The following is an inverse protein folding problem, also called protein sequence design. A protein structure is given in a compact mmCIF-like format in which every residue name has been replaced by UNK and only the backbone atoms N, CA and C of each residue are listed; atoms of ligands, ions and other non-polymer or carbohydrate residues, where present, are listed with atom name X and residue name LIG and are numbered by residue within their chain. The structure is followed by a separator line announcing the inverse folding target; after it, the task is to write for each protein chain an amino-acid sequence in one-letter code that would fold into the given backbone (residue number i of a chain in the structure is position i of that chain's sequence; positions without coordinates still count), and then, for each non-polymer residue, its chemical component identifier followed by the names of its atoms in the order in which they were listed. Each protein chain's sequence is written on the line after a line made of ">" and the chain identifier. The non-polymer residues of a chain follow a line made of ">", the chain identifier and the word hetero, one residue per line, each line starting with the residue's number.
data_IF_348867011980
#
_entry.id   IF_348867011980
#
_cell.length_a   1.000
_cell.length_b   1.000
_cell.length_c   1.000
_cell.angle_alpha   90.00
_cell.angle_beta   90.00
_cell.angle_gamma   90.00
#
_symmetry.space_group_name_H-M   'P 1'
#
loop_
_entity.id
_entity.type
_entity.pdbx_description
1 polymer ?
#
# COMPACT_ATOMS: atom_id res chain seq x y z
N UNK A 1 12.97 17.15 2.12
CA UNK A 1 13.95 15.77 1.49
C UNK A 1 12.90 14.92 0.45
N UNK A 2 13.28 14.22 -0.54
CA UNK A 2 12.54 13.30 -1.32
C UNK A 2 12.68 12.43 -1.63
N UNK A 3 11.44 11.31 -1.27
CA UNK A 3 11.21 9.93 -1.60
C UNK A 3 10.63 9.36 -3.19
N UNK A 4 11.73 8.17 -3.81
CA UNK A 4 10.78 7.96 -4.66
C UNK A 4 11.36 6.41 -4.80
N UNK A 5 10.04 5.61 -4.83
CA UNK A 5 9.73 4.01 -4.55
C UNK A 5 9.73 3.69 -6.73
N UNK A 6 11.32 3.33 -6.88
CA UNK A 6 11.50 2.74 -8.04
C UNK A 6 11.06 1.00 -8.14
N UNK A 7 9.78 0.64 -8.92
CA UNK A 7 9.47 -0.24 -9.28
C UNK A 7 10.31 -1.09 -10.45
N UNK A 8 10.90 -0.35 -11.31
CA UNK A 8 11.58 -0.94 -12.49
C UNK A 8 10.95 -1.75 -13.48
N UNK A 9 11.48 -2.33 -14.41
CA UNK A 9 10.73 -3.16 -15.52
C UNK A 9 10.61 -3.91 -14.93
N UNK A 10 8.98 -4.15 -15.35
CA UNK A 10 8.08 -5.51 -15.61
C UNK A 10 8.75 -6.71 -15.97
N UNK A 11 9.29 -6.50 -17.02
CA UNK A 11 9.61 -7.58 -18.08
C UNK A 11 10.85 -8.23 -17.21
N UNK A 12 11.81 -7.17 -16.71
CA UNK A 12 13.73 -8.07 -16.98
C UNK A 12 13.35 -7.31 -15.52
N UNK A 13 14.84 -8.00 -14.95
CA UNK A 13 15.36 -7.89 -14.03
C UNK A 13 15.85 -6.60 -13.87
N UNK A 14 16.21 -6.13 -12.66
CA UNK A 14 17.37 -4.43 -13.34
C UNK A 14 17.64 -4.51 -11.47
N UNK A 15 18.89 -3.66 -11.95
CA UNK A 15 19.53 -3.04 -10.32
C UNK A 15 18.82 -2.12 -10.17
N UNK A 16 18.23 -1.11 -10.48
CA UNK A 16 17.87 0.20 -10.23
C UNK A 16 16.70 0.20 -9.52
N UNK A 17 15.93 -1.24 -8.86
CA UNK A 17 15.00 -1.11 -8.38
C UNK A 17 14.92 -0.58 -6.69
N UNK A 18 14.09 -0.59 -6.26
CA UNK A 18 14.44 -0.13 -4.80
C UNK A 18 13.86 1.27 -4.03
N UNK A 19 14.04 1.43 -3.30
CA UNK A 19 13.90 2.81 -2.72
C UNK A 19 14.87 3.60 -2.57
N UNK A 20 14.54 5.22 -2.95
CA UNK A 20 15.37 6.05 -3.27
C UNK A 20 14.69 7.35 -2.23
N UNK A 21 16.48 8.02 -1.78
CA UNK A 21 15.91 9.46 -1.21
C UNK A 21 16.86 10.25 -1.65
N UNK A 22 16.16 11.84 -1.66
CA UNK A 22 17.05 12.56 -2.19
C UNK A 22 16.91 13.55 -0.79
N UNK A 23 18.28 14.50 -0.56
CA UNK A 23 18.23 15.66 0.95
C UNK A 23 18.33 16.69 0.14
N UNK A 24 18.62 17.10 -1.15
CA UNK A 24 18.95 18.37 -1.69
C UNK A 24 18.20 18.96 -2.96
N UNK A 25 16.84 18.34 -3.11
CA UNK A 25 15.91 18.57 -3.68
C UNK A 25 15.78 17.98 -5.17
N UNK A 26 16.20 16.54 -5.14
CA UNK A 26 16.23 15.59 -6.58
C UNK A 26 17.70 15.88 -7.09
N UNK A 27 18.58 16.56 -7.25
CA UNK A 27 19.58 16.64 -7.63
C UNK A 27 20.59 15.26 -7.45
N UNK A 28 20.60 14.83 -6.04
CA UNK A 28 20.90 13.62 -5.49
C UNK A 28 20.58 12.44 -5.21
N UNK A 29 20.70 11.23 -5.20
CA UNK A 29 19.83 10.18 -5.03
C UNK A 29 20.75 9.00 -4.46
N UNK A 30 20.29 8.46 -3.42
CA UNK A 30 21.16 7.50 -2.58
C UNK A 30 19.48 6.36 -2.36
N UNK A 31 20.39 5.40 -2.94
CA UNK A 31 18.95 4.03 -2.46
C UNK A 31 18.92 3.30 -1.17
N UNK A 32 18.21 3.74 -0.54
CA UNK A 32 18.25 3.48 1.23
C UNK A 32 17.52 2.32 1.56
N UNK A 33 16.60 1.74 0.63
CA UNK A 33 16.12 -0.07 0.69
C UNK A 33 15.75 -0.58 -0.46
N UNK A 34 16.49 -2.06 -0.55
CA UNK A 34 16.25 -2.57 -1.79
C UNK A 34 16.56 -4.52 -1.01
N UNK A 35 16.19 -5.13 -1.85
CA UNK A 35 15.84 -6.53 -1.86
C UNK A 35 16.68 -7.66 -2.80
N UNK A 36 16.39 -7.42 -3.55
CA UNK A 36 17.06 -7.87 -4.98
C UNK A 36 16.58 -7.19 -6.39
N UNK A 37 17.25 -7.87 -7.46
CA UNK A 37 16.79 -7.47 -8.64
C UNK A 37 15.54 -7.29 -9.23
N UNK A 38 14.64 -8.03 -9.21
CA UNK A 38 13.36 -8.80 -9.14
C UNK A 38 12.07 -7.65 -8.17
N UNK A 39 12.76 -7.27 -7.16
CA UNK A 39 11.92 -6.82 -5.95
C UNK A 39 11.90 -4.96 -6.43
N UNK A 40 10.72 -4.22 -6.68
CA UNK A 40 10.71 -3.22 -6.14
C UNK A 40 9.71 -2.52 -5.36
N UNK A 41 9.57 -0.96 -5.16
CA UNK A 41 8.58 -0.46 -4.63
C UNK A 41 7.20 -0.72 -4.85
N UNK A 42 6.23 -0.67 -4.38
CA UNK A 42 5.08 -1.18 -4.70
C UNK A 42 4.00 0.35 -4.03
N UNK A 43 4.66 0.32 -2.85
CA UNK A 43 3.39 1.37 -2.21
C UNK A 43 4.67 2.37 -1.25
N UNK A 44 5.04 3.29 -0.62
CA UNK A 44 5.82 4.02 0.51
C UNK A 44 4.41 5.37 1.15
N UNK A 45 3.91 4.93 2.20
CA UNK A 45 3.59 5.98 2.78
C UNK A 45 4.80 6.85 3.92
N UNK A 46 3.72 7.74 4.61
CA UNK A 46 5.13 8.73 5.37
C UNK A 46 3.94 8.94 6.54
N UNK A 47 4.04 8.60 8.04
CA UNK A 47 3.47 9.06 9.19
C UNK A 47 3.41 10.75 8.80
N UNK A 48 2.16 11.97 8.69
CA UNK A 48 1.64 12.60 8.57
C UNK A 48 2.32 14.25 9.37
N UNK A 49 2.16 13.29 10.71
CA UNK A 49 2.87 14.06 12.08
C UNK A 49 4.70 14.33 12.18
N UNK A 50 5.36 12.68 11.89
CA UNK A 50 6.37 12.31 12.17
C UNK A 50 7.50 11.76 10.93
N UNK A 51 7.45 12.58 10.23
CA UNK A 51 8.04 12.16 8.64
C UNK A 51 9.47 11.83 9.03
N UNK A 52 10.10 11.27 10.17
CA UNK A 52 11.14 10.30 10.32
C UNK A 52 10.39 8.79 9.79
N UNK A 53 8.97 8.49 10.34
CA UNK A 53 8.37 7.44 10.14
C UNK A 53 7.85 7.12 8.99
N UNK A 54 8.40 6.12 8.28
CA UNK A 54 8.06 5.46 6.85
C UNK A 54 7.81 3.51 6.64
N UNK A 55 6.35 3.78 6.14
CA UNK A 55 6.24 2.54 5.44
C UNK A 55 6.57 2.13 4.52
N UNK A 56 7.24 1.52 3.77
CA UNK A 56 7.61 0.75 2.27
C UNK A 56 6.90 -0.45 2.25
N UNK A 57 6.18 -0.65 1.14
CA UNK A 57 6.17 -2.10 0.11
C UNK A 57 7.27 -2.51 -0.86
N UNK A 58 8.67 -3.64 -0.28
CA UNK A 58 8.75 -4.30 -1.66
C UNK A 58 7.64 -5.32 -1.72
N UNK A 59 7.63 -4.96 -3.48
CA UNK A 59 7.01 -6.30 -4.46
C UNK A 59 7.89 -7.11 -5.46
N UNK A 60 7.75 -8.21 -5.91
CA UNK A 60 8.78 -8.97 -6.35
C UNK A 60 7.68 -9.49 -7.34
N UNK A 61 8.35 -8.97 -9.02
CA UNK A 61 6.89 -9.27 -9.75
C UNK A 61 7.88 -9.24 -11.10
N UNK A 62 7.59 -10.39 -12.07
CA UNK A 62 7.93 -10.31 -13.43
C UNK A 62 6.53 -10.94 -14.28
N UNK A 63 6.34 -10.12 -15.24
CA UNK A 63 5.90 -10.50 -16.72
C UNK A 63 6.84 -10.83 -17.59
N UNK A 64 6.05 -12.11 -17.89
CA UNK A 64 6.46 -12.31 -19.64
C UNK A 64 4.95 -12.74 -20.73
N UNK A 65 5.11 -12.93 -21.62
CA UNK A 65 3.74 -13.06 -22.54
C UNK A 65 3.02 -14.18 -22.09
N UNK A 66 3.69 -15.17 -21.56
CA UNK A 66 2.47 -16.05 -21.08
C UNK A 66 2.56 -16.03 -19.74
N UNK A 67 3.71 -15.42 -18.84
CA UNK A 67 3.30 -15.85 -17.36
C UNK A 67 3.70 -14.34 -16.63
N UNK A 68 3.09 -14.58 -15.17
CA UNK A 68 3.51 -13.86 -14.22
C UNK A 68 3.14 -13.73 -13.08
N UNK A 69 4.62 -13.36 -12.36
CA UNK A 69 4.62 -13.88 -11.16
C UNK A 69 4.66 -12.72 -9.90
N UNK A 70 3.89 -12.93 -9.37
CA UNK A 70 3.33 -12.03 -8.32
C UNK A 70 3.57 -12.32 -6.88
N UNK A 71 4.79 -11.78 -6.54
CA UNK A 71 5.06 -12.23 -4.96
C UNK A 71 6.27 -12.63 -4.71
N UNK A 72 7.01 -13.23 -4.02
CA UNK A 72 8.48 -13.90 -3.70
C UNK A 72 8.80 -13.47 -2.28
N UNK A 73 10.38 -13.79 -2.46
CA UNK A 73 10.99 -13.55 -1.17
C UNK A 73 11.87 -12.40 -0.81
N UNK A 74 11.22 -11.59 -1.67
CA UNK A 74 12.10 -10.12 -2.14
C UNK A 74 10.65 -9.34 -1.59
N UNK A 75 9.28 -9.85 -1.50
CA UNK A 75 8.43 -9.24 -1.48
C UNK A 75 8.40 -8.39 0.26
N UNK A 76 7.71 -7.54 0.86
CA UNK A 76 8.07 -7.30 2.47
C UNK A 76 7.10 -5.80 2.47
N UNK A 77 6.75 -6.26 3.98
CA UNK A 77 6.74 -4.75 4.66
C UNK A 77 7.52 -4.15 5.36
N UNK A 78 8.45 -3.10 5.11
CA UNK A 78 9.26 -2.20 6.00
C UNK A 78 8.84 -0.81 6.68
N UNK A 79 9.55 -0.94 7.46
CA UNK A 79 9.67 0.17 8.65
C UNK A 79 10.73 1.12 8.73
N UNK A 80 10.87 2.59 8.42
CA UNK A 80 12.05 3.04 9.11
C UNK A 80 11.17 3.54 10.19
N UNK A 81 11.93 4.42 11.23
CA UNK A 81 11.71 5.20 12.23
C UNK A 81 12.90 6.21 12.55
N UNK A 82 13.49 6.53 11.17
CA UNK A 82 15.04 7.41 11.39
C UNK A 82 14.49 7.89 9.77
N UNK A 83 13.24 8.33 8.97
CA UNK A 83 13.81 8.96 7.71
C UNK A 83 14.60 8.06 6.73
N UNK A 84 14.58 6.36 7.03
CA UNK A 84 14.66 5.59 5.99
C UNK A 84 16.40 5.50 5.80
N UNK A 85 16.97 5.70 7.23
CA UNK A 85 18.68 5.28 7.33
C UNK A 85 18.26 3.88 7.80
N UNK A 86 17.47 3.39 8.11
CA UNK A 86 17.16 1.70 8.36
C UNK A 86 16.18 1.42 8.40
N UNK A 87 16.40 -0.11 7.72
CA UNK A 87 14.43 -0.53 7.96
C UNK A 87 14.47 -1.95 8.65
N UNK A 88 13.31 -2.08 9.29
CA UNK A 88 13.06 -3.16 9.75
C UNK A 88 11.70 -3.73 9.10
N UNK A 89 12.34 -5.38 8.58
CA UNK A 89 10.83 -6.15 8.00
C UNK A 89 9.66 -6.23 8.79
N UNK A 90 8.99 -6.31 8.56
CA UNK A 90 7.53 -6.68 9.51
C UNK A 90 7.12 -7.80 8.78
N UNK A 91 6.99 -8.78 9.54
CA UNK A 91 6.64 -10.47 9.45
C UNK A 91 5.69 -10.92 10.86
N UNK A 92 5.90 -12.64 10.61
CA UNK A 92 4.80 -12.96 11.40
C UNK A 92 4.96 -12.43 12.68
N UNK A 93 6.17 -12.32 13.61
CA UNK A 93 5.97 -11.64 15.31
C UNK A 93 5.72 -10.36 15.25
N UNK A 94 4.96 -9.72 14.40
CA UNK A 94 3.93 -8.45 14.56
C UNK A 94 2.98 -8.88 13.68
N UNK A 95 2.44 -10.19 13.35
CA UNK A 95 1.25 -10.67 12.84
C UNK A 95 0.85 -10.46 11.67
N UNK A 96 2.04 -10.22 10.44
CA UNK A 96 1.77 -10.82 8.93
C UNK A 96 1.44 -12.14 8.93
N UNK A 97 1.09 -12.43 7.34
CA UNK A 97 1.27 -13.93 7.29
C UNK A 97 2.49 -14.49 6.75
N UNK A 98 2.48 -15.89 7.40
CA UNK A 98 3.73 -16.46 6.88
C UNK A 98 3.81 -16.45 5.85
N UNK A 99 5.16 -17.02 4.85
CA UNK A 99 5.37 -17.49 3.48
C UNK A 99 5.88 -15.91 2.55
N UNK A 100 5.97 -16.37 1.21
CA UNK A 100 6.14 -15.49 0.50
C UNK A 100 4.54 -13.84 0.20
N UNK A 101 4.67 -12.80 0.07
CA UNK A 101 3.99 -12.02 -0.05
C UNK A 101 4.26 -11.37 -1.16
N UNK A 102 3.06 -10.76 -2.11
CA UNK A 102 2.98 -10.18 -3.17
C UNK A 102 2.54 -8.59 -2.29
N UNK A 103 1.82 -8.46 -3.71
CA UNK A 103 1.49 -6.31 -3.74
C UNK A 103 1.05 -6.35 -1.88
N UNK A 104 1.38 -5.55 -1.85
CA UNK A 104 1.26 -4.11 -0.75
C UNK A 104 0.64 -3.22 -0.94
N UNK A 105 -0.66 -2.98 -0.70
CA UNK A 105 -1.02 -1.25 -0.46
C UNK A 105 -1.35 -1.06 0.37
N UNK A 106 -0.61 0.57 1.21
CA UNK A 106 -1.27 0.85 2.80
C UNK A 106 -1.68 2.10 2.79
N UNK A 107 -2.25 2.11 3.63
CA UNK A 107 -2.53 3.69 4.19
C UNK A 107 -2.28 3.83 5.43
N UNK A 108 -2.15 5.02 5.87
CA UNK A 108 -1.87 6.04 7.26
C UNK A 108 -3.09 6.65 7.76
N UNK A 109 -4.01 6.86 8.88
CA UNK A 109 -4.63 7.93 9.19
C UNK A 109 -4.03 9.21 9.41
N UNK A 110 -4.23 10.01 8.68
CA UNK A 110 -4.16 11.64 9.07
C UNK A 110 -4.75 11.93 10.55
N UNK A 111 -5.74 11.13 10.86
CA UNK A 111 -5.99 11.93 12.05
C UNK A 111 -5.48 10.98 13.26
N UNK A 112 -4.82 9.83 13.16
CA UNK A 112 -4.51 8.59 14.26
C UNK A 112 -3.49 8.35 13.00
N UNK A 113 -2.15 8.67 12.76
CA UNK A 113 -1.10 7.90 12.74
C UNK A 113 -0.33 6.51 13.44
N UNK A 114 -1.24 6.02 14.58
CA UNK A 114 -1.47 4.70 14.81
C UNK A 114 -2.08 3.70 13.95
N UNK A 115 -3.14 4.29 13.72
CA UNK A 115 -3.78 3.78 12.80
C UNK A 115 -3.15 3.51 11.16
N UNK A 116 -3.01 2.41 10.97
CA UNK A 116 -2.16 2.24 9.79
C UNK A 116 -2.79 1.05 9.37
N UNK A 117 -3.34 0.88 8.05
CA UNK A 117 -4.08 -0.24 6.86
C UNK A 117 -3.12 -0.96 5.84
N UNK A 118 -3.03 -2.10 5.90
CA UNK A 118 -2.21 -3.03 4.73
C UNK A 118 -3.01 -4.11 4.21
N UNK A 119 -3.35 -3.80 2.75
CA UNK A 119 -4.34 -5.41 1.96
C UNK A 119 -2.67 -5.44 1.53
N UNK A 120 -2.58 -6.72 1.95
CA UNK A 120 -1.35 -7.98 1.58
C UNK A 120 -2.31 -8.97 0.59
N UNK A 121 -1.52 -9.06 -0.72
CA UNK A 121 -1.70 -10.44 -1.27
C UNK A 121 -0.17 -11.52 -0.80
N UNK A 122 -0.76 -12.51 -0.61
CA UNK A 122 -0.63 -14.11 0.27
C UNK A 122 -0.70 -15.18 -0.30
N UNK A 123 -0.67 -15.78 0.44
CA UNK A 123 -1.45 -17.38 -0.32
C UNK A 123 -2.92 -17.07 -0.13
N UNK A 124 -3.48 -15.99 0.88
CA UNK A 124 -4.78 -15.37 1.30
C UNK A 124 -4.99 -14.22 1.26
N UNK A 125 -5.69 -13.30 0.17
CA UNK A 125 -5.42 -11.77 0.70
C UNK A 125 -6.32 -11.77 1.55
N UNK A 126 -5.70 -10.53 2.59
CA UNK A 126 -6.33 -10.00 3.86
C UNK A 126 -5.72 -8.74 3.87
N UNK A 127 -6.86 -8.27 4.49
CA UNK A 127 -6.72 -6.67 4.90
C UNK A 127 -6.32 -6.85 6.73
N UNK A 128 -5.25 -5.59 6.56
CA UNK A 128 -4.72 -5.60 7.73
C UNK A 128 -4.48 -4.64 8.81
N UNK A 129 -5.15 -4.30 9.89
CA UNK A 129 -4.80 -2.99 10.40
C UNK A 129 -3.81 -3.02 11.99
N UNK A 130 -2.87 -2.52 12.14
CA UNK A 130 -2.27 -1.65 12.96
C UNK A 130 -3.75 -0.77 13.99
N UNK A 131 -3.17 -0.42 15.06
CA UNK A 131 -3.57 0.59 16.23
C UNK A 131 -2.39 0.37 17.05
N UNK A 132 -1.31 0.63 16.43
CA UNK A 132 -0.63 1.37 17.62
C UNK A 132 1.23 1.40 16.65
N UNK A 133 0.81 1.86 15.97
CA UNK A 133 1.98 2.79 14.96
C UNK A 133 3.05 1.36 13.91
N UNK A 134 2.15 0.32 13.69
CA UNK A 134 3.28 -0.48 12.93
C UNK A 134 3.66 -1.47 13.65
N UNK A 135 3.50 -1.60 15.18
CA UNK A 135 4.43 -2.69 15.79
C UNK A 135 3.48 -3.95 15.77
N UNK A 136 2.43 -3.94 15.97
CA UNK A 136 1.64 -5.58 15.57
C UNK A 136 0.53 -5.05 14.30
N UNK A 137 -0.23 -6.00 13.93
CA UNK A 137 -1.13 -6.40 13.13
C UNK A 137 -2.22 -7.49 13.11
N UNK A 138 -3.63 -6.86 13.14
CA UNK A 138 -4.79 -7.58 13.10
C UNK A 138 -5.29 -8.01 11.85
N UNK A 139 -5.49 -8.76 11.81
CA UNK A 139 -6.59 -9.48 10.00
C UNK A 139 -8.14 -8.55 10.55
N UNK A 140 -8.58 -7.88 10.11
CA UNK A 140 -9.68 -7.13 10.39
C UNK A 140 -10.98 -7.44 9.05
N UNK A 141 -10.40 -7.64 8.09
CA UNK A 141 -11.14 -8.36 6.90
C UNK A 141 -10.22 -9.36 5.54
N UNK A 142 -11.58 -10.87 5.64
CA UNK A 142 -10.47 -11.98 5.15
C UNK A 142 -11.61 -11.95 3.56
N UNK A 143 -12.59 -11.70 3.68
CA UNK A 143 -14.23 -11.76 2.39
C UNK A 143 -13.06 -11.28 0.81
N UNK A 144 -12.96 -12.11 0.07
CA UNK A 144 -12.08 -12.39 -1.14
C UNK A 144 -13.03 -10.92 -1.85
N UNK A 145 -13.86 -10.49 -1.91
CA UNK A 145 -14.91 -9.78 -2.71
C UNK A 145 -14.48 -8.65 -2.56
N UNK A 146 -13.70 -8.14 -1.32
CA UNK A 146 -12.99 -7.02 -1.43
C UNK A 146 -11.14 -6.91 -0.81
N UNK A 147 -11.01 -8.53 -0.82
CA UNK A 147 -9.20 -8.29 -0.79
C UNK A 147 -8.77 -9.10 -1.94
N UNK A 148 -9.36 -10.03 -2.64
CA UNK A 148 -8.48 -10.52 -3.70
C UNK A 148 -9.07 -10.09 -5.26
N UNK A 149 -9.10 -8.73 -5.36
CA UNK A 149 -9.02 -8.08 -6.74
C UNK A 149 -7.73 -7.91 -7.87
N UNK A 150 -7.45 -8.91 -8.04
CA UNK A 150 -6.05 -8.75 -9.13
C UNK A 150 -5.21 -7.81 -7.97
N UNK A 151 -4.82 -8.20 -7.68
CA UNK A 151 -3.34 -7.58 -6.68
C UNK A 151 -2.71 -7.03 -6.87
N UNK A 152 -2.03 -7.56 -8.24
CA UNK A 152 -1.08 -6.98 -8.99
C UNK A 152 -1.54 -5.68 -9.78
N UNK A 153 -2.82 -5.15 -9.90
CA UNK A 153 -3.06 -4.22 -10.57
C UNK A 153 -3.95 -3.21 -9.46
N UNK A 154 -5.03 -3.79 -8.20
CA UNK A 154 -5.47 -3.30 -7.79
C UNK A 154 -5.30 -3.58 -6.34
N UNK A 155 -4.48 -2.95 -5.74
CA UNK A 155 -4.05 -2.82 -3.71
C UNK A 155 -4.17 -1.59 -3.31
N UNK A 156 -4.61 -0.58 -4.26
CA UNK A 156 -4.51 1.00 -2.88
C UNK A 156 -5.93 0.98 -1.88
N UNK A 157 -5.43 1.73 -1.41
CA UNK A 157 -6.22 2.18 -0.16
C UNK A 157 -6.24 3.31 -0.16
N UNK A 158 -7.18 4.44 0.71
CA UNK A 158 -6.86 5.66 1.02
C UNK A 158 -7.80 5.29 2.71
N UNK A 159 -7.96 6.76 3.56
CA UNK A 159 -8.01 6.76 4.84
C UNK A 159 -8.52 8.09 4.97
N UNK A 160 -9.67 8.17 5.18
CA UNK A 160 -10.14 9.48 5.57
C UNK A 160 -8.83 10.45 6.56
N UNK A 161 -9.16 11.96 6.16
CA UNK A 161 -8.41 12.67 6.49
C UNK A 161 -8.75 13.13 7.68
N UNK A 162 -9.93 12.79 8.21
CA UNK A 162 -10.83 13.14 9.93
C UNK A 162 -11.18 12.32 10.82
N UNK A 163 -11.38 10.89 9.85
CA UNK A 163 -11.91 9.94 10.52
C UNK A 163 -11.01 8.63 10.06
N UNK A 164 -10.67 8.28 10.86
CA UNK A 164 -9.60 6.89 11.02
C UNK A 164 -10.49 5.69 10.39
N UNK A 165 -11.42 5.48 10.91
CA UNK A 165 -12.36 4.37 10.53
C UNK A 165 -12.92 4.29 8.94
N UNK A 166 -12.94 5.60 8.32
CA UNK A 166 -13.82 5.88 7.13
C UNK A 166 -12.08 5.35 5.96
N UNK A 167 -12.49 3.77 5.56
CA UNK A 167 -11.26 3.51 4.43
C UNK A 167 -11.83 3.05 3.55
N UNK A 168 -11.64 4.00 2.06
CA UNK A 168 -12.10 3.70 0.64
C UNK A 168 -10.88 2.96 0.07
N UNK A 169 -11.45 1.65 -0.87
CA UNK A 169 -11.03 0.74 -1.16
C UNK A 169 -10.99 0.79 -2.56
N UNK A 170 -9.79 0.77 -3.29
CA UNK A 170 -9.45 1.68 -4.11
C UNK A 170 -9.29 -0.07 -5.61
N UNK A 171 -10.60 -0.17 -5.95
CA UNK A 171 -10.62 -1.03 -7.73
C UNK A 171 -11.76 -0.81 -8.00
N UNK A 172 -12.11 -1.75 -9.08
CA UNK A 172 -13.78 -1.70 -9.51
C UNK A 172 -14.62 -2.29 -8.61
N UNK A 173 -15.82 -2.08 -8.29
CA UNK A 173 -16.34 -0.64 -7.98
C UNK A 173 -15.39 -0.20 -6.66
N UNK A 174 -15.41 1.30 -6.77
CA UNK A 174 -14.71 1.52 -5.35
C UNK A 174 -15.34 1.28 -4.39
N UNK A 175 -15.28 1.03 -3.26
CA UNK A 175 -15.87 0.73 -1.64
C UNK A 175 -15.79 1.26 -0.64
N UNK A 176 -16.63 1.93 0.44
CA UNK A 176 -16.07 2.48 1.12
C UNK A 176 -16.70 1.33 2.48
N UNK A 177 -15.72 1.77 3.64
CA UNK A 177 -15.75 1.24 4.78
C UNK A 177 -15.98 2.19 6.09
N UNK A 178 -17.10 2.06 7.10
CA UNK A 178 -17.09 3.22 7.75
C UNK A 178 -16.88 2.59 9.80
N UNK A 179 -16.14 1.32 9.70
CA UNK A 179 -16.80 0.49 10.93
C UNK A 179 -14.79 0.19 10.60
N UNK A 180 -13.52 0.58 10.05
CA UNK A 180 -12.22 0.55 10.03
C UNK A 180 -11.81 -0.71 8.88
N UNK A 181 -13.01 -1.00 8.04
CA UNK A 181 -12.79 -1.93 7.04
C UNK A 181 -12.76 -3.39 7.23
N UNK A 182 -13.95 -3.51 8.20
CA UNK A 182 -14.41 -4.74 9.14
C UNK A 182 -15.80 -5.08 7.68
N UNK A 183 -16.17 -4.23 7.66
CA UNK A 183 -17.22 -4.21 6.24
C UNK A 183 -17.13 -3.23 4.94
N UNK A 184 -17.41 -3.27 3.61
CA UNK A 184 -17.65 -2.13 3.25
C UNK A 184 -18.83 -2.50 2.39
N UNK A 185 -18.95 -1.23 1.78
CA UNK A 185 -20.34 -1.09 0.94
C UNK A 185 -19.35 -0.17 -0.55
N UNK A 186 -20.79 -0.22 -1.74
CA UNK A 186 -20.62 0.19 -2.83
C UNK A 186 -20.10 1.88 -2.31
N UNK A 187 -19.31 2.28 -3.04
CA UNK A 187 -19.81 3.94 -2.69
C UNK A 187 -20.24 4.71 -2.99
N UNK A 188 -21.54 5.13 -2.35
CA UNK A 188 -22.62 5.83 -3.27
C UNK A 188 -22.10 7.13 -3.87
N UNK A 189 -21.13 7.97 -3.38
CA UNK A 189 -20.55 9.04 -3.85
C UNK A 189 -19.67 8.97 -5.28
N UNK A 190 -19.77 7.83 -5.65
CA UNK A 190 -19.31 7.24 -7.15
C UNK A 190 -20.22 5.61 -7.87
N UNK A 191 -21.12 5.67 -8.21
CA UNK A 191 -21.46 4.57 -8.38
C UNK A 191 -20.46 3.94 -9.55
N UNK A 192 -20.40 2.69 -9.53
CA UNK A 192 -19.69 2.21 -11.01
C UNK A 192 -20.81 2.42 -12.32
N UNK A 193 -21.42 3.37 -12.62
CA UNK A 193 -22.54 3.34 -13.73
C UNK A 193 -21.81 3.91 -14.96
N UNK A 194 -21.57 3.46 -15.46
CA UNK A 194 -21.23 3.48 -17.02
C UNK A 194 -21.89 4.30 -17.67
N UNK A 195 -23.10 3.97 -17.47
CA UNK A 195 -24.21 5.36 -18.07
C UNK A 195 -24.32 6.53 -17.88
N UNK A 196 -23.27 6.97 -16.50
CA UNK A 196 -23.06 8.37 -16.30
C UNK A 196 -21.31 8.77 -16.88
N UNK A 197 -21.07 7.58 -17.36
CA UNK A 197 -19.92 8.12 -18.39
C UNK A 197 -18.04 7.48 -17.23
N UNK A 198 -18.65 6.90 -16.15
CA UNK A 198 -18.04 6.75 -15.25
C UNK A 198 -17.25 5.45 -15.00
N UNK A 199 -16.06 4.86 -15.72
CA UNK A 199 -15.74 3.06 -15.85
C UNK A 199 -15.01 3.05 -14.45
N UNK A 200 -15.23 1.58 -14.36
CA UNK A 200 -15.14 1.13 -13.01
C UNK A 200 -13.44 0.80 -13.18
N UNK A 201 -12.37 0.99 -12.93
CA UNK A 201 -11.18 1.25 -12.79
C UNK A 201 -10.36 1.97 -12.13
N UNK A 202 -10.35 2.23 -11.08
CA UNK A 202 -10.00 3.21 -10.05
C UNK A 202 -8.16 2.40 -9.47
N UNK A 203 -7.61 3.93 -9.91
CA UNK A 203 -6.24 2.97 -9.29
C UNK A 203 -5.82 4.14 -8.74
N UNK A 204 -6.11 5.36 -8.37
CA UNK A 204 -5.57 6.60 -6.99
C UNK A 204 -6.76 7.66 -6.78
N UNK A 205 -6.47 7.41 -5.42
CA UNK A 205 -7.46 8.82 -5.11
C UNK A 205 -6.99 9.54 -4.09
N UNK A 206 -7.09 11.17 -4.23
CA UNK A 206 -6.94 12.12 -3.38
C UNK A 206 -7.70 12.57 -2.74
N UNK A 207 -7.92 12.69 -1.17
CA UNK A 207 -8.87 13.76 -0.36
C UNK A 207 -8.27 14.32 0.15
N UNK A 208 -9.01 15.74 0.24
CA UNK A 208 -9.06 17.30 0.54
C UNK A 208 -8.76 16.74 2.32
N UNK A 209 -7.70 17.54 2.60
CA UNK A 209 -7.01 17.10 4.38
C UNK A 209 -7.78 18.22 4.92
N UNK A 210 -8.80 19.14 4.60
CA UNK A 210 -9.84 20.41 4.66
C UNK A 210 -10.99 19.93 4.59
N UNK A 211 -11.22 19.00 3.97
CA UNK A 211 -12.67 18.78 3.37
C UNK A 211 -12.43 17.70 2.78
N UNK A 212 -12.83 16.53 3.17
CA UNK A 212 -12.30 15.53 2.81
C UNK A 212 -14.21 14.68 2.50
N UNK A 213 -15.32 15.42 2.13
CA UNK A 213 -16.54 15.61 1.27
C UNK A 213 -15.83 15.61 -0.38
N UNK A 214 -14.19 16.50 -0.56
CA UNK A 214 -14.13 16.59 -1.62
C UNK A 214 -12.77 15.73 -2.05
N UNK A 215 -12.95 14.89 -3.19
CA UNK A 215 -11.85 13.90 -3.20
C UNK A 215 -12.07 13.68 -4.86
#
# INVERSE_FOLDING_TARGET
>A
IIYVGAMGDPFTENEHRGLYKSVDGGKNWKRILFSNNSSGIADLVMDPINPKKLFAALYQHKRTPYSFVSGGSGSGLFLSLDSGETWSKIGVNQGLPQGDLGRIGLAIAQSNPNRVYAKIEAKKNLLFRSDNGGTSWTVINSNPKFTNNRPFYFQDLAVDTQDEDRLYNIYQPLSVSYDGGKTFDPSPMIPADETKGIHADFHAMWINPKDPQHF
#
